data_IF_130983340566
#
_entry.id   IF_130983340566
#
_cell.length_a   1.000
_cell.length_b   1.000
_cell.length_c   1.000
_cell.angle_alpha   90.00
_cell.angle_beta   90.00
_cell.angle_gamma   90.00
#
_symmetry.space_group_name_H-M   'P 1'
#
loop_
_entity.id
_entity.type
_entity.pdbx_description
1 polymer ?
#
# COMPACT_ATOMS: atom_id res chain seq x y z
N UNK A 1 9.21 -28.38 41.84
CA UNK A 1 8.62 -26.92 42.37
C UNK A 1 7.48 -26.93 40.74
N UNK A 2 6.20 -26.53 40.80
CA UNK A 2 5.32 -26.41 39.61
C UNK A 2 5.18 -24.85 39.40
N UNK A 3 5.45 -24.44 38.44
CA UNK A 3 5.14 -23.24 38.32
C UNK A 3 3.42 -22.89 38.00
N UNK A 4 2.27 -22.72 38.95
CA UNK A 4 1.39 -22.15 38.45
C UNK A 4 1.29 -20.95 37.55
N UNK A 5 0.26 -21.02 36.30
CA UNK A 5 0.54 -19.71 35.27
C UNK A 5 -0.96 -19.48 35.29
N UNK A 6 -1.76 -18.21 35.80
CA UNK A 6 -2.92 -18.18 36.21
C UNK A 6 -3.23 -17.67 34.36
N UNK A 7 -2.52 -17.84 33.73
CA UNK A 7 -3.09 -17.78 32.17
C UNK A 7 -2.40 -18.99 31.27
N UNK A 8 -2.25 -20.25 31.55
CA UNK A 8 -1.10 -20.94 30.39
C UNK A 8 -0.20 -20.19 30.08
N UNK A 9 1.11 -20.72 30.00
CA UNK A 9 2.80 -19.90 30.16
C UNK A 9 2.70 -20.27 28.56
N UNK A 10 2.06 -20.56 27.66
CA UNK A 10 2.25 -19.73 25.86
C UNK A 10 0.87 -19.56 25.52
N UNK A 11 1.43 -18.20 25.13
CA UNK A 11 0.31 -17.04 24.28
C UNK A 11 0.92 -17.50 23.01
N UNK A 12 0.14 -18.46 22.48
CA UNK A 12 0.69 -18.55 21.06
C UNK A 12 0.11 -17.17 20.32
N UNK A 13 1.09 -16.01 19.89
CA UNK A 13 0.31 -15.20 18.56
C UNK A 13 0.28 -16.06 17.40
N UNK A 14 -1.07 -15.94 17.11
CA UNK A 14 -1.52 -16.42 15.69
C UNK A 14 -1.48 -14.97 14.85
N UNK A 15 -0.37 -14.83 14.60
CA UNK A 15 0.22 -13.87 13.41
C UNK A 15 0.85 -14.82 12.01
N UNK A 16 0.79 -13.97 10.94
CA UNK A 16 1.52 -14.49 10.03
C UNK A 16 2.90 -13.59 9.74
N UNK A 17 4.02 -15.05 9.82
CA UNK A 17 5.35 -13.91 10.27
C UNK A 17 5.49 -13.96 8.74
N UNK A 18 5.62 -14.52 7.61
CA UNK A 18 5.85 -14.35 6.56
C UNK A 18 4.38 -15.16 5.62
N UNK A 19 5.03 -14.65 3.98
CA UNK A 19 4.34 -15.03 2.54
C UNK A 19 4.11 -16.07 2.44
N UNK A 20 1.91 -16.67 2.17
CA UNK A 20 2.14 -17.99 2.04
C UNK A 20 2.73 -18.31 0.42
N UNK A 21 2.65 -17.31 -0.38
CA UNK A 21 2.71 -17.28 -1.77
C UNK A 21 4.17 -17.30 -2.20
N UNK A 22 4.08 -18.09 -3.35
CA UNK A 22 5.84 -18.25 -3.99
C UNK A 22 6.26 -17.34 -4.48
N UNK A 23 5.68 -17.08 -4.97
CA UNK A 23 5.25 -15.51 -6.43
C UNK A 23 7.01 -14.38 -5.78
N UNK A 24 7.75 -14.84 -6.65
CA UNK A 24 9.15 -13.84 -6.12
C UNK A 24 9.13 -12.90 -6.53
N UNK A 25 8.17 -11.96 -6.84
CA UNK A 25 7.85 -10.42 -7.07
C UNK A 25 7.54 -10.08 -5.79
N UNK A 26 6.65 -10.90 -5.11
CA UNK A 26 5.80 -10.49 -3.58
C UNK A 26 7.68 -10.70 -2.48
N UNK A 27 8.60 -12.03 -2.85
CA UNK A 27 8.76 -12.34 -2.04
C UNK A 27 10.06 -10.97 -1.92
N UNK A 28 10.75 -10.38 -3.11
CA UNK A 28 11.70 -9.43 -3.41
C UNK A 28 10.71 -8.12 -2.33
N UNK A 29 9.71 -7.86 -2.79
CA UNK A 29 8.54 -6.67 -1.73
C UNK A 29 8.68 -6.68 -0.58
N UNK A 30 8.59 -8.06 -0.12
CA UNK A 30 8.72 -8.38 1.74
C UNK A 30 10.08 -7.92 2.12
N UNK A 31 11.36 -8.37 1.48
CA UNK A 31 12.69 -8.24 1.87
C UNK A 31 12.71 -6.81 1.98
N UNK A 32 12.55 -6.10 0.81
CA UNK A 32 12.79 -4.86 0.94
C UNK A 32 12.26 -4.28 2.13
N UNK A 33 10.78 -4.28 2.31
CA UNK A 33 9.59 -3.86 3.33
C UNK A 33 10.09 -3.85 4.71
N UNK A 34 10.75 -5.40 4.71
CA UNK A 34 11.09 -6.20 5.90
C UNK A 34 12.88 -5.25 6.41
N UNK A 35 13.62 -4.65 5.11
CA UNK A 35 14.22 -4.07 5.84
C UNK A 35 14.28 -2.69 6.06
N UNK A 36 13.28 -1.89 5.19
CA UNK A 36 12.39 -0.53 5.62
C UNK A 36 12.12 -0.37 7.09
N UNK A 37 11.38 -1.41 7.58
CA UNK A 37 10.31 -1.38 8.62
C UNK A 37 11.40 -1.22 9.67
N UNK A 38 12.69 -2.36 10.04
CA UNK A 38 13.42 -2.46 10.97
C UNK A 38 14.30 -0.99 11.25
N UNK A 39 14.89 -0.34 10.28
CA UNK A 39 15.67 0.51 9.72
C UNK A 39 15.22 2.08 10.16
N UNK A 40 13.61 2.07 9.42
CA UNK A 40 13.30 3.62 9.71
C UNK A 40 12.59 4.14 10.48
N UNK A 41 11.77 2.92 11.12
CA UNK A 41 10.70 2.83 12.79
C UNK A 41 9.86 3.81 12.09
N UNK A 42 9.31 4.15 10.77
CA UNK A 42 7.97 4.40 10.49
C UNK A 42 6.79 3.25 10.52
N UNK A 43 5.70 4.17 11.25
CA UNK A 43 4.23 3.23 11.79
C UNK A 43 3.93 2.31 9.83
N UNK A 44 4.03 3.25 8.62
CA UNK A 44 3.83 3.12 7.64
C UNK A 44 4.47 2.20 6.94
N UNK A 45 5.72 1.79 7.27
CA UNK A 45 6.04 0.57 6.45
C UNK A 45 5.59 -0.72 7.20
N UNK A 46 6.04 -0.69 8.62
CA UNK A 46 5.00 -1.54 9.11
C UNK A 46 3.47 -2.12 9.10
N UNK A 47 2.74 -1.41 8.41
CA UNK A 47 1.19 -1.67 8.38
C UNK A 47 1.32 -1.97 6.80
N UNK A 48 2.63 -1.42 5.81
CA UNK A 48 2.48 -1.74 4.45
C UNK A 48 2.60 -3.72 4.61
N UNK A 49 3.99 -3.73 5.26
CA UNK A 49 4.59 -5.16 5.64
C UNK A 49 3.72 -6.12 6.15
N UNK A 50 2.44 -5.89 7.19
CA UNK A 50 1.63 -6.49 7.37
C UNK A 50 0.33 -7.05 6.39
N UNK A 51 0.32 -5.74 5.79
CA UNK A 51 -0.90 -6.02 4.48
C UNK A 51 0.13 -7.10 3.59
N UNK A 52 1.32 -6.63 3.00
CA UNK A 52 2.24 -7.77 2.11
C UNK A 52 1.72 -9.30 2.74
N UNK A 53 1.77 -9.70 4.10
CA UNK A 53 1.52 -10.92 4.24
C UNK A 53 -0.01 -11.46 4.27
N UNK A 54 -1.01 -10.53 4.15
CA UNK A 54 -2.52 -10.86 4.17
C UNK A 54 -2.91 -11.99 3.00
N UNK A 55 -3.65 -12.92 3.41
CA UNK A 55 -4.12 -13.58 1.94
C UNK A 55 -5.03 -12.70 1.41
N UNK A 56 -5.26 -13.35 0.08
CA UNK A 56 -6.24 -12.35 -0.91
C UNK A 56 -7.67 -11.67 -0.48
N UNK A 57 -8.29 -13.08 0.64
CA UNK A 57 -9.39 -12.34 1.11
C UNK A 57 -9.50 -11.51 2.15
N UNK A 58 -8.50 -11.61 2.86
CA UNK A 58 -7.77 -10.41 3.69
C UNK A 58 -7.43 -8.83 3.35
N UNK A 59 -7.80 -8.64 1.75
CA UNK A 59 -7.61 -7.64 1.20
C UNK A 59 -8.70 -7.12 0.45
N UNK A 60 -9.64 -6.47 1.13
CA UNK A 60 -10.96 -6.22 0.55
C UNK A 60 -10.46 -5.25 -0.34
N UNK A 61 -11.62 -5.56 -1.22
CA UNK A 61 -11.71 -5.14 -2.75
C UNK A 61 -12.26 -3.24 -2.50
N UNK A 62 -11.54 -2.13 -2.94
CA UNK A 62 -11.76 -0.89 -2.91
C UNK A 62 -12.75 -0.43 -3.88
N UNK A 63 -13.75 -0.13 -4.13
CA UNK A 63 -14.10 0.77 -5.39
C UNK A 63 -13.78 1.74 -5.38
N UNK A 64 -13.61 2.53 -6.91
CA UNK A 64 -13.35 3.55 -7.21
C UNK A 64 -14.02 4.19 -6.78
N UNK A 65 -15.33 4.84 -7.02
CA UNK A 65 -16.24 5.94 -5.71
C UNK A 65 -15.84 6.07 -4.31
N UNK A 66 -15.74 4.98 -3.67
CA UNK A 66 -14.79 5.11 -2.42
C UNK A 66 -14.02 5.62 -2.53
N UNK A 67 -12.22 5.35 -3.37
CA UNK A 67 -11.74 6.23 -3.50
C UNK A 67 -11.51 7.63 -3.96
N UNK A 68 -12.40 8.02 -4.84
CA UNK A 68 -12.62 9.06 -4.81
C UNK A 68 -12.79 9.95 -3.73
N UNK A 69 -13.84 9.17 -3.08
CA UNK A 69 -14.59 10.05 -1.50
C UNK A 69 -13.22 10.32 -0.72
N UNK A 70 -12.13 9.22 -0.63
CA UNK A 70 -10.89 9.26 0.22
C UNK A 70 -9.73 10.51 0.02
N UNK A 71 -9.97 10.60 -1.46
CA UNK A 71 -8.64 11.82 -2.24
C UNK A 71 -9.66 13.03 -2.28
N UNK A 72 -10.97 13.58 -2.15
CA UNK A 72 -11.39 14.60 -2.52
C UNK A 72 -10.41 15.71 -1.38
N UNK A 73 -10.00 15.04 0.14
CA UNK A 73 -9.27 16.49 0.29
C UNK A 73 -7.88 16.49 0.75
N UNK A 74 -7.44 15.47 0.19
CA UNK A 74 -5.43 15.29 0.34
C UNK A 74 -5.18 15.86 -1.44
N UNK A 75 -4.34 16.82 -0.93
CA UNK A 75 -3.57 17.93 -1.83
C UNK A 75 -2.83 17.13 -2.75
N UNK A 76 -2.36 15.46 -3.01
CA UNK A 76 -1.78 15.07 -4.41
C UNK A 76 -2.40 15.15 -5.72
N UNK A 77 -3.42 14.77 -5.31
CA UNK A 77 -4.22 15.31 -6.90
C UNK A 77 -4.52 16.54 -7.75
N UNK A 78 -4.18 17.72 -6.55
CA UNK A 78 -3.94 19.07 -7.54
C UNK A 78 -3.05 19.46 -8.34
N UNK A 79 -1.93 18.65 -8.37
CA UNK A 79 -0.97 18.60 -9.22
C UNK A 79 -1.08 17.55 -10.65
N UNK A 80 -2.45 16.56 -10.26
CA UNK A 80 -2.81 15.90 -11.53
C UNK A 80 -3.97 16.74 -12.21
N UNK A 81 -4.69 17.61 -11.74
CA UNK A 81 -5.81 18.21 -11.48
C UNK A 81 -5.48 19.70 -12.85
N UNK A 82 -3.79 19.66 -12.20
CA UNK A 82 -3.12 21.15 -12.92
C UNK A 82 -2.79 20.48 -14.47
N UNK A 83 -2.26 19.54 -14.42
CA UNK A 83 -0.97 19.03 -15.39
C UNK A 83 -1.90 18.73 -16.50
N UNK A 84 -3.04 17.65 -16.13
CA UNK A 84 -4.23 17.17 -16.96
C UNK A 84 -4.68 17.77 -18.16
N UNK A 85 -5.27 19.12 -17.61
CA UNK A 85 -6.22 20.19 -18.71
C UNK A 85 -4.60 20.98 -19.23
N UNK A 86 -3.53 21.58 -18.98
CA UNK A 86 -2.55 22.23 -19.40
C UNK A 86 -2.05 20.87 -20.42
N UNK A 87 -2.00 19.47 -20.48
CA UNK A 87 -1.69 18.89 -21.40
C UNK A 87 -2.47 18.23 -22.59
N UNK A 88 -3.78 18.35 -21.96
CA UNK A 88 -5.14 18.44 -23.26
C UNK A 88 -5.13 19.87 -23.70
N UNK A 89 -4.90 20.82 -23.48
CA UNK A 89 -4.29 22.31 -24.04
C UNK A 89 -3.76 22.50 -25.04
N UNK A 90 -2.21 21.97 -24.61
CA UNK A 90 -1.45 21.68 -25.71
C UNK A 90 -1.34 20.74 -26.36
N UNK A 91 -1.84 19.68 -26.56
CA UNK A 91 -2.42 19.03 -27.60
C UNK A 91 -3.40 19.62 -28.22
N UNK A 92 -4.34 20.52 -28.21
CA UNK A 92 -5.25 21.19 -28.87
C UNK A 92 -4.11 22.16 -29.82
N UNK A 93 -3.16 22.80 -28.93
CA UNK A 93 -2.42 23.59 -29.61
C UNK A 93 -1.66 23.27 -30.95
N UNK A 94 -0.87 22.19 -30.36
CA UNK A 94 -0.28 21.09 -31.14
C UNK A 94 -0.83 20.88 -32.48
N UNK A 95 -2.34 20.73 -32.40
CA UNK A 95 -2.91 19.86 -33.47
C UNK A 95 -3.66 21.02 -34.02
N UNK A 96 -3.88 22.12 -33.78
CA UNK A 96 -4.45 23.52 -34.83
C UNK A 96 -2.71 23.95 -35.39
N UNK A 97 -1.36 24.04 -34.47
CA UNK A 97 -0.62 24.53 -35.65
C UNK A 97 -0.13 23.23 -36.34
N UNK A 98 -0.31 22.32 -36.66
CA UNK A 98 -0.19 20.94 -37.75
C UNK A 98 -1.28 20.83 -38.58
N UNK A 99 -2.48 21.80 -38.56
CA UNK A 99 -3.36 22.02 -39.54
C UNK A 99 -3.57 22.98 -40.45
N UNK A 100 -2.59 24.04 -40.50
CA UNK A 100 -1.82 25.01 -41.22
C UNK A 100 -0.71 24.74 -42.02
#
# INVERSE_FOLDING_TARGET
MGIDLVAGGKSKKTKRIAPKSDDVYLKLLVKLYRFLARRTGSKFNAVILKRLFMSKINKAPLSLSRLVTYMTGKTILLLLSGLLPMMFELMKSLKSRLLH
#
